data_IF_504427269991
#
_entry.id   IF_504427269991
#
_cell.length_a   1.000
_cell.length_b   1.000
_cell.length_c   1.000
_cell.angle_alpha   90.00
_cell.angle_beta   90.00
_cell.angle_gamma   90.00
#
_symmetry.space_group_name_H-M   'P 1'
#
loop_
_entity.id
_entity.type
_entity.pdbx_description
1 polymer ?
#
# COMPACT_ATOMS: atom_id res chain seq x y z
N UNK A 1 -19.60 -4.95 -0.19
CA UNK A 1 -18.39 -4.17 -0.39
C UNK A 1 -18.96 -3.35 -1.57
N UNK A 2 -18.32 -1.84 -1.35
CA UNK A 2 -18.48 -1.17 -2.32
C UNK A 2 -17.49 -1.39 -3.19
N UNK A 3 -17.55 -1.48 -4.75
CA UNK A 3 -16.08 -0.91 -5.60
C UNK A 3 -15.88 0.62 -5.13
N UNK A 4 -14.43 0.93 -5.12
CA UNK A 4 -13.94 1.86 -4.94
C UNK A 4 -13.09 2.29 -6.65
N UNK A 5 -12.90 3.86 -6.20
CA UNK A 5 -12.36 4.31 -7.55
C UNK A 5 -10.69 3.86 -7.37
N UNK A 6 -10.52 3.44 -8.82
CA UNK A 6 -8.78 3.53 -8.65
C UNK A 6 -8.12 4.64 -9.51
N UNK A 7 -7.41 5.31 -8.33
CA UNK A 7 -5.90 6.03 -8.55
C UNK A 7 -5.65 6.36 -9.85
N UNK A 8 -5.40 5.19 -10.30
CA UNK A 8 -4.72 4.52 -11.89
C UNK A 8 -5.64 5.11 -12.98
N UNK A 9 -6.20 4.20 -13.66
CA UNK A 9 -7.63 4.35 -14.84
C UNK A 9 -8.62 5.18 -14.03
N UNK A 10 -9.27 4.94 -12.63
CA UNK A 10 -10.27 5.67 -12.91
C UNK A 10 -11.57 4.92 -13.08
N UNK A 11 -11.46 3.74 -13.11
CA UNK A 11 -12.79 2.70 -12.84
C UNK A 11 -12.60 2.36 -11.59
N UNK A 12 -14.12 2.26 -11.39
CA UNK A 12 -14.96 1.64 -10.15
C UNK A 12 -14.78 0.21 -10.15
N UNK A 13 -13.37 -0.40 -10.02
CA UNK A 13 -13.49 -2.08 -9.83
C UNK A 13 -12.29 -1.95 -8.81
N UNK A 14 -12.24 -1.53 -7.80
CA UNK A 14 -11.17 -1.80 -6.42
C UNK A 14 -12.04 -2.75 -5.77
N UNK A 15 -12.21 -3.82 -5.68
CA UNK A 15 -12.50 -4.52 -4.77
C UNK A 15 -11.01 -4.92 -3.09
N UNK A 16 -11.10 -3.98 -2.02
CA UNK A 16 -10.26 -4.13 -1.37
C UNK A 16 -10.45 -5.67 -0.27
N UNK A 17 -9.66 -6.67 -0.32
CA UNK A 17 -9.53 -8.05 -0.33
C UNK A 17 -8.62 -8.35 1.34
N UNK A 18 -9.48 -8.48 2.48
CA UNK A 18 -8.58 -8.72 3.68
C UNK A 18 -7.59 -9.65 3.36
N UNK A 19 -5.96 -10.11 3.70
CA UNK A 19 -5.55 -10.69 3.39
C UNK A 19 -4.97 -10.87 5.41
N UNK A 20 -5.24 -12.27 5.61
CA UNK A 20 -5.13 -12.95 6.74
C UNK A 20 -3.85 -12.99 7.04
N UNK A 21 -2.89 -12.57 7.64
CA UNK A 21 -1.28 -12.81 7.83
C UNK A 21 -1.36 -13.88 9.25
N UNK A 22 -0.73 -14.51 9.31
CA UNK A 22 -0.76 -15.92 9.94
C UNK A 22 0.05 -15.47 11.04
N UNK A 23 -0.10 -15.42 12.24
CA UNK A 23 0.44 -15.23 13.54
C UNK A 23 1.79 -16.44 13.88
N UNK A 24 1.71 -17.49 13.35
CA UNK A 24 2.02 -18.27 14.05
C UNK A 24 3.04 -19.10 13.18
N UNK A 25 3.35 -18.83 12.06
CA UNK A 25 4.70 -18.28 11.31
C UNK A 25 5.71 -17.33 11.37
N UNK A 26 6.24 -17.60 12.47
CA UNK A 26 7.55 -16.07 12.55
C UNK A 26 8.67 -16.28 10.78
N UNK A 27 8.45 -17.28 10.09
CA UNK A 27 8.80 -16.98 8.69
C UNK A 27 8.63 -16.36 7.81
N UNK A 28 6.96 -16.18 7.56
CA UNK A 28 6.23 -15.74 7.02
C UNK A 28 5.84 -14.15 7.31
N UNK A 29 5.67 -13.64 8.10
CA UNK A 29 5.57 -12.12 8.35
C UNK A 29 6.06 -11.05 9.18
N UNK A 30 7.09 -9.92 8.63
CA UNK A 30 7.82 -9.22 9.21
C UNK A 30 6.97 -8.41 10.13
N UNK A 31 5.90 -8.84 10.23
CA UNK A 31 4.14 -8.13 10.76
C UNK A 31 3.86 -8.29 12.18
N UNK A 32 3.22 -7.57 12.90
CA UNK A 32 2.59 -8.19 14.35
C UNK A 32 1.52 -8.73 14.64
N UNK A 33 1.66 -9.09 16.11
CA UNK A 33 0.41 -9.99 15.93
C UNK A 33 -0.56 -9.79 16.18
N UNK A 34 -1.58 -10.11 15.53
CA UNK A 34 -2.48 -8.87 15.40
C UNK A 34 -2.96 -7.84 14.29
N UNK A 35 -1.84 -7.41 12.96
CA UNK A 35 -1.71 -6.64 12.21
C UNK A 35 -3.15 -6.52 11.37
N UNK A 36 -3.50 -5.58 11.06
CA UNK A 36 -4.75 -5.76 10.02
C UNK A 36 -3.98 -5.21 8.52
N UNK A 37 -4.78 -5.88 7.45
CA UNK A 37 -3.92 -5.99 6.26
C UNK A 37 -5.16 -6.32 5.12
N UNK A 38 -5.21 -5.53 4.15
CA UNK A 38 -5.79 -5.25 3.40
C UNK A 38 -5.16 -4.88 1.45
N UNK A 39 -5.73 -6.06 1.11
CA UNK A 39 -4.74 -6.26 -0.27
C UNK A 39 -5.96 -5.15 -1.06
N UNK A 40 -5.24 -4.13 -2.38
CA UNK A 40 -6.30 -3.36 -2.93
C UNK A 40 -6.17 -3.89 -4.55
N UNK A 41 -6.80 -4.47 -5.70
CA UNK A 41 -6.75 -4.86 -6.95
C UNK A 41 -7.57 -4.33 -7.84
N UNK A 42 -6.57 -3.41 -8.73
CA UNK A 42 -7.89 -3.13 -10.41
C UNK A 42 -7.89 -3.94 -10.98
N UNK A 43 -9.23 -4.43 -11.57
CA UNK A 43 -9.33 -5.93 -12.72
C UNK A 43 -9.32 -5.17 -13.56
N UNK A 44 -9.78 -3.83 -13.96
CA UNK A 44 -9.06 -3.20 -15.19
C UNK A 44 -7.81 -3.24 -15.46
N UNK A 45 -6.75 -2.23 -14.71
CA UNK A 45 -5.81 -1.77 -15.31
C UNK A 45 -4.53 -2.42 -14.65
N UNK A 46 -4.69 -3.86 -13.32
CA UNK A 46 -3.82 -4.57 -12.89
C UNK A 46 -3.31 -3.66 -11.57
N UNK A 47 -3.46 -2.34 -11.48
CA UNK A 47 -2.91 -1.66 -9.94
C UNK A 47 -3.17 -2.13 -8.79
N UNK A 48 -2.58 -2.35 -8.19
CA UNK A 48 -2.65 -3.37 -6.75
C UNK A 48 -1.43 -2.32 -5.71
N UNK A 49 -1.66 -2.70 -4.57
CA UNK A 49 -1.24 -2.33 -3.36
C UNK A 49 -1.52 -3.32 -1.97
N UNK A 50 -0.66 -3.26 -1.25
CA UNK A 50 -1.00 -3.93 0.54
C UNK A 50 -1.16 -2.91 0.94
N UNK A 51 -2.21 -2.89 2.02
CA UNK A 51 -1.82 -1.74 3.33
C UNK A 51 -1.58 -3.08 4.38
N UNK A 52 -1.05 -2.47 5.57
CA UNK A 52 -0.29 -2.93 6.97
C UNK A 52 -0.89 -2.10 7.70
N UNK A 53 -1.33 -2.10 8.58
CA UNK A 53 -2.01 -1.76 9.82
C UNK A 53 -1.76 -2.37 11.38
N UNK A 54 -0.78 -1.60 11.70
CA UNK A 54 -0.08 -2.37 12.95
C UNK A 54 -0.06 -1.62 14.49
N UNK A 55 -0.27 -2.44 15.52
CA UNK A 55 0.06 -1.50 16.50
C UNK A 55 1.62 -2.04 17.28
N UNK A 56 1.89 -0.96 17.66
CA UNK A 56 3.55 -1.20 18.11
C UNK A 56 3.43 -0.33 19.09
N UNK A 57 2.82 -0.55 20.33
CA UNK A 57 2.70 -0.77 21.59
C UNK A 57 2.31 1.12 21.79
N UNK A 58 1.23 1.58 21.01
CA UNK A 58 0.39 2.85 21.70
C UNK A 58 0.51 3.91 20.29
N UNK A 59 1.51 3.57 19.24
CA UNK A 59 1.85 4.09 17.92
C UNK A 59 1.41 2.74 17.32
N UNK A 60 0.39 3.67 15.83
CA UNK A 60 -0.09 2.81 15.34
C UNK A 60 0.85 2.72 13.94
N UNK A 61 1.23 2.10 13.10
CA UNK A 61 2.25 2.32 12.14
C UNK A 61 1.35 1.39 10.60
N UNK A 62 0.89 2.59 9.87
CA UNK A 62 0.55 2.30 8.83
C UNK A 62 1.84 1.81 6.93
N UNK A 63 1.46 1.05 6.84
CA UNK A 63 2.73 0.83 5.75
C UNK A 63 1.86 0.27 4.40
N UNK A 64 2.35 1.03 3.60
CA UNK A 64 1.72 0.78 1.75
C UNK A 64 3.01 0.09 0.87
N UNK A 65 2.44 -1.08 0.02
CA UNK A 65 3.46 -1.90 -0.71
C UNK A 65 2.46 -2.11 -1.43
N UNK A 66 3.46 -1.40 -2.73
CA UNK A 66 3.45 -1.29 -4.27
C UNK A 66 4.03 -2.98 -4.72
N UNK A 67 3.69 -3.72 -5.30
CA UNK A 67 4.45 -4.65 -6.04
C UNK A 67 4.10 -5.02 -7.33
N UNK A 68 4.60 -5.14 -7.93
CA UNK A 68 4.21 -5.65 -9.29
C UNK A 68 5.54 -6.58 -10.07
N UNK A 69 5.25 -7.97 -9.79
CA UNK A 69 6.14 -8.72 -10.95
C UNK A 69 7.70 -8.67 -11.05
N UNK A 70 8.57 -8.32 -11.91
CA UNK A 70 9.63 -7.79 -11.78
C UNK A 70 10.18 -6.43 -11.37
N UNK A 71 9.30 -5.41 -10.88
CA UNK A 71 9.36 -3.74 -10.91
C UNK A 71 10.09 -3.71 -9.47
N UNK A 72 10.73 -2.90 -8.97
CA UNK A 72 10.83 -2.85 -7.79
C UNK A 72 9.96 -2.88 -6.71
N UNK A 73 9.71 -3.05 -5.96
CA UNK A 73 8.78 -2.70 -4.24
C UNK A 73 9.03 -1.08 -4.04
N UNK A 74 8.02 -0.28 -4.10
CA UNK A 74 7.79 0.87 -3.70
C UNK A 74 6.86 0.87 -2.09
N UNK A 75 7.77 0.77 -1.30
CA UNK A 75 7.15 1.25 0.22
C UNK A 75 6.86 2.30 0.61
N UNK A 76 5.45 2.79 1.22
CA UNK A 76 5.55 3.58 2.00
C UNK A 76 5.31 3.53 3.68
N UNK A 77 5.84 4.35 4.94
CA UNK A 77 5.44 3.94 6.10
C UNK A 77 5.15 5.26 7.01
N UNK A 78 4.17 5.21 7.61
CA UNK A 78 3.62 6.29 8.50
C UNK A 78 3.54 6.08 9.62
N UNK A 79 3.68 6.87 10.99
CA UNK A 79 3.18 6.37 12.35
C UNK A 79 2.25 7.32 12.69
N UNK A 80 1.12 7.10 13.20
CA UNK A 80 0.25 7.10 13.93
C UNK A 80 0.01 7.81 15.72
N UNK A 81 0.41 8.59 16.04
CA UNK A 81 0.32 8.50 17.01
C UNK A 81 -0.99 8.42 18.43
N UNK A 82 -2.04 8.03 17.14
CA UNK A 82 -3.04 8.23 17.44
C UNK A 82 -4.18 7.08 17.09
N UNK A 83 -5.05 6.46 17.55
CA UNK A 83 -5.59 5.02 17.25
C UNK A 83 -6.79 5.37 15.84
N UNK A 84 -6.93 6.44 15.65
CA UNK A 84 -8.23 6.46 14.85
C UNK A 84 -7.76 7.60 13.37
N UNK A 85 -7.54 6.30 12.46
CA UNK A 85 -7.15 7.08 10.71
C UNK A 85 -8.24 8.21 10.68
N UNK A 86 -8.01 9.35 10.94
CA UNK A 86 -8.84 10.49 10.21
C UNK A 86 -8.93 10.98 8.75
N UNK A 87 -7.87 10.74 8.19
CA UNK A 87 -7.36 11.14 6.82
C UNK A 87 -6.03 10.80 6.66
N UNK A 88 -5.25 10.87 5.29
CA UNK A 88 -3.85 10.83 4.42
C UNK A 88 -2.97 12.00 5.53
N UNK A 89 -3.78 13.18 5.90
CA UNK A 89 -3.07 14.10 6.60
C UNK A 89 -2.95 14.45 8.16
N UNK A 90 -3.34 13.53 8.91
CA UNK A 90 -3.27 12.75 10.65
C UNK A 90 -1.92 12.10 10.50
N UNK A 91 -0.84 12.01 9.23
CA UNK A 91 0.03 10.93 9.14
C UNK A 91 0.85 11.61 9.60
N UNK A 92 2.20 11.62 10.49
CA UNK A 92 3.41 12.47 10.65
C UNK A 92 4.51 11.32 9.48
N UNK A 93 5.18 12.56 8.78
CA UNK A 93 6.44 12.25 8.26
C UNK A 93 6.44 10.82 7.66
N UNK A 94 5.94 10.89 6.47
CA UNK A 94 6.06 9.74 5.47
C UNK A 94 7.61 9.13 4.94
N UNK A 95 7.94 8.28 5.70
CA UNK A 95 9.11 7.39 5.10
C UNK A 95 9.11 6.62 4.17
N UNK A 96 9.65 6.78 3.06
CA UNK A 96 9.83 6.17 1.12
C UNK A 96 11.16 4.97 1.26
N UNK A 97 10.44 4.08 0.17
CA UNK A 97 11.48 3.36 -0.05
C UNK A 97 10.99 2.60 -1.14
N UNK A 98 12.32 2.46 -1.77
CA UNK A 98 12.51 1.39 -3.30
C UNK A 98 13.21 0.00 -3.23
N UNK A 99 12.93 -0.95 -3.24
CA UNK A 99 13.80 -2.23 -2.54
C UNK A 99 13.62 -2.14 -1.26
N UNK A 100 13.42 -1.44 -0.32
CA UNK A 100 13.96 -1.63 1.09
C UNK A 100 14.91 -0.43 1.41
N UNK A 101 15.46 -0.05 0.62
CA UNK A 101 16.38 1.10 0.34
C UNK A 101 15.67 2.41 0.34
N UNK A 102 16.08 3.36 1.49
CA UNK A 102 15.47 4.48 2.00
C UNK A 102 15.59 5.34 0.89
N UNK A 103 14.27 6.16 0.21
CA UNK A 103 14.30 7.32 -0.70
C UNK A 103 13.51 8.56 -0.41
N UNK A 104 13.77 9.83 -1.00
CA UNK A 104 12.82 10.79 -0.99
C UNK A 104 11.39 10.35 -1.54
N UNK A 105 10.68 11.51 -0.81
CA UNK A 105 9.11 11.35 -2.01
C UNK A 105 9.09 11.52 -2.95
N UNK A 106 9.76 12.64 -3.61
CA UNK A 106 9.75 13.15 -4.68
C UNK A 106 10.42 11.78 -5.91
N UNK A 107 11.31 11.35 -5.39
CA UNK A 107 11.96 10.45 -6.18
C UNK A 107 10.63 9.13 -6.55
N UNK A 108 10.08 8.63 -4.87
CA UNK A 108 9.18 7.66 -5.02
C UNK A 108 7.91 7.80 -5.57
N UNK A 109 7.36 9.51 -5.58
CA UNK A 109 6.15 9.39 -6.38
C UNK A 109 6.45 9.07 -7.86
N UNK A 110 7.73 9.93 -8.37
CA UNK A 110 8.18 10.17 -10.02
C UNK A 110 7.96 8.11 -10.50
N UNK A 111 8.24 7.09 -9.61
CA UNK A 111 8.42 5.85 -9.61
C UNK A 111 6.81 5.09 -9.69
N UNK A 112 6.60 5.83 -8.79
CA UNK A 112 4.73 5.47 -9.08
C UNK A 112 3.87 6.11 -10.08
N UNK A 113 4.22 7.13 -10.51
CA UNK A 113 3.40 8.00 -11.53
C UNK A 113 3.61 7.00 -12.78
N UNK A 114 5.03 6.67 -12.85
CA UNK A 114 5.83 5.74 -14.05
C UNK A 114 5.22 4.33 -14.35
N UNK A 115 5.09 3.78 -13.31
CA UNK A 115 3.82 2.57 -13.24
C UNK A 115 2.69 2.88 -13.61
N UNK A 116 1.85 4.19 -13.36
CA UNK A 116 0.21 3.84 -13.37
C UNK A 116 0.31 4.73 -15.00
N UNK A 117 1.60 5.41 -15.41
CA UNK A 117 1.23 5.55 -16.78
C UNK A 117 1.28 4.16 -17.56
N UNK A 118 2.36 3.02 -17.38
CA UNK A 118 2.54 1.89 -18.23
C UNK A 118 1.01 1.26 -17.59
N UNK A 119 0.65 1.07 -16.86
CA UNK A 119 -0.81 0.55 -16.38
C UNK A 119 -2.30 1.39 -17.06
N UNK A 120 -2.19 2.36 -16.91
CA UNK A 120 -2.81 3.23 -17.85
C UNK A 120 -2.92 2.59 -19.39
N UNK A 121 -1.92 2.70 -20.21
CA UNK A 121 -1.82 1.88 -21.46
C UNK A 121 -2.37 0.91 -21.42
N UNK A 122 -2.20 0.14 -20.59
CA UNK A 122 -2.72 -1.64 -21.16
C UNK A 122 -4.25 -1.31 -20.72
N UNK A 123 -5.20 -0.24 -19.82
CA UNK A 123 -6.27 -0.36 -19.55
C UNK A 123 -7.39 0.46 -20.86
N UNK A 124 -6.46 1.11 -21.69
CA UNK A 124 -7.12 1.59 -22.84
C UNK A 124 -7.07 0.67 -23.95
N UNK A 125 -8.31 -1.22 -23.86
CA UNK A 125 -8.61 -1.34 -25.09
C UNK A 125 -10.45 -1.63 -24.82
#
# INVERSE_FOLDING_TARGET
MKPLLCKTCGCLSLVPMEVVIDPEDPRESPWSPGAESRFYSCHVCGDNWLTVREDQGGVVQVTFVHQMGMEPTLKRVAHLHAPVFVSEDALEGWRYYVDDEPTDERRWREKLAGRRRILKSVCCN
#
